data_IF_187814258975
#
_entry.id   IF_187814258975
#
_cell.length_a   1.000
_cell.length_b   1.000
_cell.length_c   1.000
_cell.angle_alpha   90.00
_cell.angle_beta   90.00
_cell.angle_gamma   90.00
#
_symmetry.space_group_name_H-M   'P 1'
#
loop_
_entity.id
_entity.type
_entity.pdbx_description
1 polymer ?
#
# COMPACT_ATOMS: atom_id res chain seq x y z
N UNK A 1 4.80 11.18 17.17
CA UNK A 1 4.46 10.48 15.89
C UNK A 1 5.16 10.52 14.90
N UNK A 2 5.88 9.18 14.52
CA UNK A 2 6.00 9.05 13.39
C UNK A 2 5.30 8.67 12.26
N UNK A 3 4.94 9.51 11.18
CA UNK A 3 3.96 8.98 10.15
C UNK A 3 4.64 8.25 8.99
N UNK A 4 4.25 7.19 8.60
CA UNK A 4 4.66 6.47 7.57
C UNK A 4 3.67 6.62 6.38
N UNK A 5 3.91 6.83 4.96
CA UNK A 5 2.58 7.03 4.50
C UNK A 5 3.04 5.82 3.06
N UNK A 6 2.03 5.07 2.80
CA UNK A 6 2.21 4.08 1.81
C UNK A 6 2.26 4.65 0.15
N UNK A 7 2.63 4.55 -0.25
CA UNK A 7 3.94 4.86 -1.40
C UNK A 7 3.39 3.79 -2.32
N UNK A 8 2.90 3.96 -3.38
CA UNK A 8 2.90 3.36 -4.77
C UNK A 8 3.98 3.92 -5.87
N UNK A 9 4.90 2.89 -6.01
CA UNK A 9 5.63 3.32 -7.48
C UNK A 9 5.27 3.63 -8.58
N UNK A 10 3.66 3.08 -8.94
CA UNK A 10 3.22 3.37 -10.04
C UNK A 10 3.70 4.63 -10.71
N UNK A 11 2.63 5.44 -11.57
CA UNK A 11 2.65 6.56 -12.42
C UNK A 11 3.86 6.54 -12.87
N UNK A 12 4.14 5.63 -14.11
CA UNK A 12 5.15 5.49 -15.23
C UNK A 12 4.72 4.24 -16.00
N UNK A 13 5.40 3.86 -17.24
CA UNK A 13 4.86 3.46 -18.10
C UNK A 13 5.71 2.07 -18.02
N UNK A 14 5.11 1.03 -18.36
CA UNK A 14 6.23 -0.05 -17.80
C UNK A 14 5.42 -1.36 -19.05
N UNK A 15 6.11 -2.20 -19.82
CA UNK A 15 5.74 -2.82 -20.97
C UNK A 15 4.95 -4.01 -20.68
N UNK A 16 4.62 -4.08 -19.26
CA UNK A 16 3.55 -5.37 -19.03
C UNK A 16 2.44 -4.57 -19.32
N UNK A 17 2.25 -3.61 -18.48
CA UNK A 17 1.19 -2.53 -18.07
C UNK A 17 0.73 -2.09 -19.34
N UNK A 18 1.66 -2.17 -20.44
CA UNK A 18 1.35 -1.46 -21.58
C UNK A 18 0.73 -2.63 -22.95
N UNK A 19 1.22 -3.57 -22.34
CA UNK A 19 0.31 -4.79 -22.72
C UNK A 19 -0.88 -5.33 -22.36
N UNK A 20 -1.04 -5.03 -20.96
CA UNK A 20 -2.21 -5.58 -20.90
C UNK A 20 -3.67 -4.31 -20.33
N UNK A 21 -3.32 -3.07 -20.56
CA UNK A 21 -4.33 -1.99 -20.40
C UNK A 21 -3.95 -0.90 -21.78
N UNK A 22 -3.34 -1.72 -22.74
CA UNK A 22 -2.93 -0.56 -23.71
C UNK A 22 -1.60 0.43 -23.65
N UNK A 23 -1.19 1.02 -24.68
CA UNK A 23 0.47 1.50 -24.83
C UNK A 23 -0.11 2.97 -24.48
N UNK A 24 0.68 3.03 -24.04
CA UNK A 24 1.09 4.53 -22.27
C UNK A 24 0.46 4.78 -21.52
N UNK A 25 0.24 3.35 -20.85
CA UNK A 25 -0.76 3.12 -19.61
C UNK A 25 -0.05 3.43 -18.54
N UNK A 26 -0.43 4.46 -17.71
CA UNK A 26 -0.40 4.78 -16.15
C UNK A 26 -1.77 4.95 -15.46
N UNK A 27 -1.56 5.10 -14.03
CA UNK A 27 -2.58 5.12 -13.27
C UNK A 27 -3.51 6.59 -13.50
N UNK A 28 -2.86 7.72 -14.20
CA UNK A 28 -3.36 8.89 -14.59
C UNK A 28 -4.33 8.28 -15.91
N UNK A 29 -4.15 7.37 -16.96
CA UNK A 29 -5.12 7.22 -18.19
C UNK A 29 -6.97 6.45 -17.18
N UNK A 30 -6.32 5.88 -15.83
CA UNK A 30 -7.64 5.43 -15.44
C UNK A 30 -8.58 7.03 -14.58
N UNK A 31 -7.69 7.39 -13.64
CA UNK A 31 -8.09 8.82 -12.82
C UNK A 31 -8.89 9.55 -14.21
N UNK A 32 -7.98 10.32 -14.95
CA UNK A 32 -8.74 10.70 -16.33
C UNK A 32 -9.96 10.84 -16.91
N UNK A 33 -9.95 9.20 -16.85
CA UNK A 33 -11.17 8.60 -17.66
C UNK A 33 -11.98 8.12 -16.65
N UNK A 34 -12.26 8.70 -15.30
CA UNK A 34 -12.87 8.12 -14.51
C UNK A 34 -14.21 9.86 -14.64
N UNK A 35 -15.47 9.09 -14.03
CA UNK A 35 -16.60 9.88 -14.38
C UNK A 35 -17.52 9.58 -13.01
N UNK A 36 -18.35 11.05 -12.79
CA UNK A 36 -19.27 10.83 -11.53
C UNK A 36 -20.40 9.72 -11.60
N UNK A 37 -20.22 8.52 -10.79
CA UNK A 37 -21.39 7.95 -10.96
C UNK A 37 -22.40 8.40 -10.04
N UNK A 38 -22.88 9.33 -9.40
CA UNK A 38 -23.67 10.02 -8.81
C UNK A 38 -23.69 11.48 -8.58
N UNK A 39 -24.41 12.46 -8.56
CA UNK A 39 -24.28 13.69 -8.13
C UNK A 39 -23.43 14.47 -6.91
N UNK A 40 -22.53 15.40 -7.31
CA UNK A 40 -21.79 15.77 -6.70
C UNK A 40 -21.03 14.55 -5.91
N UNK A 41 -20.44 13.56 -6.59
CA UNK A 41 -19.82 12.59 -6.65
C UNK A 41 -18.12 13.23 -6.99
N UNK A 42 -17.03 13.53 -6.28
CA UNK A 42 -15.89 13.80 -6.94
C UNK A 42 -15.22 12.55 -7.58
N UNK A 43 -15.50 12.75 -9.09
CA UNK A 43 -14.49 12.36 -10.48
C UNK A 43 -14.50 13.20 -11.39
N UNK A 44 -13.51 13.20 -12.15
CA UNK A 44 -12.10 12.68 -11.82
C UNK A 44 -11.85 13.28 -10.87
N UNK A 45 -10.85 12.79 -10.50
CA UNK A 45 -10.04 13.17 -9.16
C UNK A 45 -8.46 13.37 -9.82
N UNK A 46 -8.24 14.79 -10.52
CA UNK A 46 -7.05 15.06 -10.57
C UNK A 46 -5.91 15.37 -9.80
N UNK A 47 -4.65 15.34 -10.39
CA UNK A 47 -3.74 15.84 -9.46
C UNK A 47 -3.79 17.11 -9.11
N UNK A 48 -3.08 17.48 -8.18
CA UNK A 48 -2.59 19.08 -7.63
C UNK A 48 -1.85 19.37 -8.57
N UNK A 49 -2.70 21.41 -9.18
CA UNK A 49 -2.07 21.92 -9.91
C UNK A 49 -1.53 21.06 -11.31
N UNK A 50 -2.53 19.77 -11.48
CA UNK A 50 -2.84 19.52 -12.81
C UNK A 50 -1.12 18.80 -12.85
N UNK A 51 -0.51 18.22 -11.65
CA UNK A 51 0.73 17.78 -12.16
C UNK A 51 0.32 16.36 -12.46
N UNK A 52 -0.23 15.96 -13.78
CA UNK A 52 0.57 14.85 -14.23
C UNK A 52 1.99 13.65 -14.14
N UNK A 53 2.26 13.88 -12.94
CA UNK A 53 4.08 13.60 -13.43
C UNK A 53 4.31 11.81 -13.42
N UNK A 54 5.76 11.49 -14.04
CA UNK A 54 6.10 10.59 -14.06
C UNK A 54 7.29 10.15 -13.06
N UNK A 55 6.82 9.46 -12.11
CA UNK A 55 8.21 8.88 -10.97
C UNK A 55 9.33 8.19 -11.15
N UNK A 56 9.80 7.97 -12.59
CA UNK A 56 10.94 7.93 -13.78
C UNK A 56 11.78 9.42 -13.10
N UNK A 57 11.20 10.39 -13.12
CA UNK A 57 11.56 11.64 -13.28
C UNK A 57 12.00 12.16 -11.44
N UNK A 58 13.48 12.59 -12.09
CA UNK A 58 14.35 12.86 -10.42
C UNK A 58 13.66 13.94 -9.32
N UNK A 59 13.26 15.05 -10.30
CA UNK A 59 12.92 16.09 -9.80
C UNK A 59 11.12 16.24 -8.89
N UNK A 60 10.55 14.89 -9.57
CA UNK A 60 9.02 14.42 -8.78
C UNK A 60 9.04 13.54 -8.18
N UNK A 61 10.00 13.20 -7.67
CA UNK A 61 10.53 12.52 -6.24
C UNK A 61 11.28 13.33 -5.52
N UNK A 62 11.73 13.97 -6.00
CA UNK A 62 12.30 15.47 -4.90
C UNK A 62 10.99 16.17 -4.35
N UNK A 63 10.13 16.68 -5.08
CA UNK A 63 9.21 17.47 -4.88
C UNK A 63 8.32 16.97 -3.88
N UNK A 64 8.01 15.30 -4.33
CA UNK A 64 7.05 14.72 -3.49
C UNK A 64 7.54 14.54 -1.94
N UNK A 65 8.98 13.89 -1.84
CA UNK A 65 9.33 14.03 -0.41
C UNK A 65 9.65 15.54 0.39
N UNK A 66 10.19 16.63 -0.39
CA UNK A 66 9.72 17.84 0.28
C UNK A 66 8.39 18.19 0.77
N UNK A 67 7.58 18.14 -0.14
CA UNK A 67 6.11 18.15 0.38
C UNK A 67 5.34 17.69 1.44
N UNK A 68 5.77 16.17 1.60
CA UNK A 68 5.83 15.34 2.52
C UNK A 68 6.38 15.60 3.86
N UNK A 69 7.77 16.30 4.02
CA UNK A 69 8.39 16.46 4.89
C UNK A 69 7.76 18.07 5.47
N UNK A 70 7.27 18.39 4.59
CA UNK A 70 6.38 19.94 5.13
C UNK A 70 5.32 19.95 5.64
N UNK A 71 4.63 18.94 5.48
CA UNK A 71 3.40 18.83 6.11
C UNK A 71 3.42 17.33 7.29
N UNK A 72 4.83 17.37 7.70
CA UNK A 72 5.06 16.26 9.09
C UNK A 72 4.52 14.95 8.56
N UNK A 73 5.02 14.12 6.89
CA UNK A 73 5.34 12.90 6.98
C UNK A 73 6.91 12.79 7.29
N UNK A 74 6.49 11.22 8.00
CA UNK A 74 8.39 11.34 8.40
C UNK A 74 8.89 10.19 7.59
N UNK A 75 8.31 9.91 6.61
CA UNK A 75 8.93 8.46 5.26
C UNK A 75 8.10 7.93 4.90
N UNK A 76 8.31 7.30 3.94
CA UNK A 76 7.37 6.40 2.71
C UNK A 76 7.42 5.10 2.89
N UNK A 77 6.94 4.41 3.02
CA UNK A 77 6.48 2.78 2.50
C UNK A 77 6.21 2.72 1.10
N UNK A 78 7.46 2.15 0.71
CA UNK A 78 7.52 1.63 -0.73
C UNK A 78 7.06 0.54 -1.25
N UNK A 79 5.93 0.40 -1.92
CA UNK A 79 5.35 -1.26 -2.35
C UNK A 79 6.41 -1.46 -3.24
N UNK A 80 6.77 -2.90 -2.45
CA UNK A 80 7.96 -3.65 -3.37
C UNK A 80 7.52 -4.78 -4.32
N UNK A 81 7.47 -5.08 -5.37
CA UNK A 81 6.97 -6.25 -6.19
C UNK A 81 7.80 -7.17 -6.37
N UNK A 82 7.83 -8.33 -6.04
CA UNK A 82 8.89 -9.22 -6.62
C UNK A 82 8.11 -10.67 -7.10
N UNK A 83 8.25 -11.53 -7.48
CA UNK A 83 7.41 -12.08 -8.17
C UNK A 83 8.43 -13.85 -8.31
N UNK A 84 9.23 -13.99 -7.55
CA UNK A 84 10.28 -14.81 -7.74
C UNK A 84 11.29 -14.10 -8.94
N UNK A 85 12.09 -13.46 -8.70
CA UNK A 85 13.29 -12.76 -9.35
C UNK A 85 12.86 -11.66 -10.61
N UNK A 86 11.53 -11.65 -10.83
CA UNK A 86 11.22 -10.86 -11.40
C UNK A 86 10.28 -9.88 -10.85
N UNK A 87 10.95 -8.66 -11.12
CA UNK A 87 10.05 -7.28 -10.44
C UNK A 87 9.26 -6.82 -11.41
N UNK A 88 8.12 -5.60 -10.79
CA UNK A 88 7.44 -4.31 -11.60
C UNK A 88 7.13 -3.57 -10.65
N UNK A 89 7.38 -2.49 -11.63
CA UNK A 89 7.13 -0.99 -10.96
C UNK A 89 8.56 -0.90 -10.36
N UNK A 90 9.59 -1.46 -10.24
CA UNK A 90 10.75 -1.20 -9.73
C UNK A 90 11.51 -0.29 -10.36
N UNK A 91 11.30 0.71 -11.30
CA UNK A 91 12.32 1.46 -11.74
C UNK A 91 12.54 3.30 -10.66
N UNK A 92 11.44 3.74 -10.15
CA UNK A 92 11.70 4.51 -9.45
C UNK A 92 12.36 4.52 -7.88
N UNK A 93 11.93 3.00 -7.53
CA UNK A 93 13.13 2.63 -6.28
C UNK A 93 14.46 2.39 -6.43
N UNK A 94 14.40 1.71 -7.70
CA UNK A 94 15.73 1.53 -8.10
C UNK A 94 16.51 3.22 -8.42
N UNK A 95 15.64 3.78 -8.92
CA UNK A 95 16.69 5.15 -8.95
C UNK A 95 17.01 6.00 -7.62
N UNK A 96 15.62 5.75 -6.68
CA UNK A 96 15.83 6.47 -5.07
C UNK A 96 17.23 5.77 -4.56
N UNK A 97 17.69 4.20 -4.52
CA UNK A 97 19.11 3.83 -3.94
C UNK A 97 20.15 4.01 -5.07
N UNK A 98 20.41 4.23 -6.37
CA UNK A 98 20.96 4.16 -6.67
C UNK A 98 21.36 5.96 -6.87
N UNK A 99 20.29 7.10 -7.06
CA UNK A 99 20.75 8.50 -6.86
C UNK A 99 21.34 8.89 -5.61
N UNK A 100 21.19 7.58 -4.08
CA UNK A 100 21.12 8.03 -3.41
C UNK A 100 19.84 9.95 -2.74
N UNK A 101 18.77 9.68 -3.56
CA UNK A 101 17.65 11.07 -3.52
C UNK A 101 16.37 10.52 -4.05
N UNK A 102 15.46 11.39 -3.17
CA UNK A 102 15.58 12.48 -2.37
C UNK A 102 15.95 11.51 -0.81
N UNK A 103 16.65 12.58 0.23
CA UNK A 103 16.89 12.93 1.26
C UNK A 103 16.21 12.77 1.77
N UNK A 104 14.93 11.28 1.91
CA UNK A 104 13.74 11.35 2.79
C UNK A 104 13.94 9.68 3.64
N UNK A 105 13.58 9.61 5.04
CA UNK A 105 13.29 8.28 5.21
C UNK A 105 12.16 7.52 4.71
N UNK A 106 13.28 6.02 4.43
CA UNK A 106 11.71 5.15 3.70
C UNK A 106 11.87 3.87 4.35
N UNK A 107 11.33 3.06 4.13
CA UNK A 107 10.58 1.31 3.89
C UNK A 107 10.10 0.69 2.69
N UNK A 108 9.82 -0.55 2.82
CA UNK A 108 9.46 -1.28 2.04
C UNK A 108 8.50 -2.09 2.35
N UNK A 109 7.83 -2.18 1.68
CA UNK A 109 5.96 -3.27 1.89
C UNK A 109 6.39 -4.32 0.96
N UNK A 110 6.44 -5.48 0.97
CA UNK A 110 6.25 -6.64 0.05
C UNK A 110 4.91 -6.80 -0.02
N UNK A 111 4.56 -6.27 -1.23
CA UNK A 111 3.09 -6.35 -1.97
C UNK A 111 2.65 -7.69 -3.13
N UNK A 112 2.48 -8.75 -1.91
CA UNK A 112 2.79 -10.07 -2.30
C UNK A 112 1.15 -10.79 -2.74
N UNK A 113 0.87 -10.42 -3.24
CA UNK A 113 -0.29 -10.67 -4.58
C UNK A 113 -0.42 -10.88 -5.73
N UNK A 114 -0.73 -11.70 -6.43
CA UNK A 114 -0.80 -11.91 -7.89
C UNK A 114 -1.73 -10.60 -8.42
N UNK A 115 -1.32 -10.13 -9.50
CA UNK A 115 -1.95 -9.23 -10.05
C UNK A 115 -3.15 -9.74 -11.11
N UNK A 116 -4.20 -9.83 -11.40
CA UNK A 116 -5.54 -9.71 -11.77
C UNK A 116 -6.05 -8.63 -13.15
N UNK A 117 -6.70 -9.19 -13.77
CA UNK A 117 -7.43 -8.18 -14.75
C UNK A 117 -8.45 -7.39 -13.96
N UNK A 118 -8.86 -8.29 -12.79
CA UNK A 118 -10.31 -7.45 -11.95
C UNK A 118 -9.64 -7.52 -10.92
N UNK A 119 -9.84 -6.56 -10.08
CA UNK A 119 -9.43 -6.38 -8.61
C UNK A 119 -10.29 -7.22 -7.53
N UNK A 120 -10.77 -7.69 -7.66
CA UNK A 120 -12.01 -9.29 -6.35
C UNK A 120 -10.87 -10.08 -6.25
N UNK A 121 -9.98 -10.40 -7.20
CA UNK A 121 -9.32 -11.97 -7.19
C UNK A 121 -10.22 -12.63 -7.43
N UNK A 122 -11.24 -12.55 -7.88
CA UNK A 122 -12.58 -13.77 -7.63
C UNK A 122 -12.48 -14.13 -9.35
N UNK A 123 -11.83 -13.67 -10.21
CA UNK A 123 -11.89 -14.14 -11.95
C UNK A 123 -10.16 -14.77 -12.34
N UNK A 124 -10.43 -16.13 -13.26
CA UNK A 124 -9.25 -16.99 -13.63
C UNK A 124 -8.41 -16.09 -14.83
N UNK A 125 -8.54 -14.75 -15.07
CA UNK A 125 -7.32 -13.80 -15.42
C UNK A 125 -6.19 -13.34 -14.75
N UNK A 126 -5.00 -14.52 -14.22
CA UNK A 126 -4.13 -13.70 -13.96
C UNK A 126 -3.03 -13.58 -14.94
N UNK A 127 -2.71 -11.92 -14.44
CA UNK A 127 -1.67 -11.25 -15.27
C UNK A 127 0.07 -11.60 -15.06
N UNK A 128 0.13 -11.79 -13.82
CA UNK A 128 1.41 -11.96 -13.30
C UNK A 128 1.15 -12.60 -11.47
N UNK A 129 1.31 -14.20 -12.13
CA UNK A 129 0.89 -14.67 -10.45
C UNK A 129 2.57 -14.86 -9.75
N UNK A 130 1.48 -14.78 -8.27
CA UNK A 130 2.85 -14.88 -7.37
C UNK A 130 3.15 -16.24 -6.70
N UNK A 131 4.01 -16.44 -7.15
CA UNK A 131 5.34 -17.42 -6.19
C UNK A 131 6.28 -16.97 -6.04
N UNK A 132 5.65 -17.82 -4.09
CA UNK A 132 6.77 -17.61 -3.65
C UNK A 132 8.08 -18.31 -3.16
N UNK A 133 8.61 -19.11 -4.19
CA UNK A 133 9.65 -19.91 -4.28
C UNK A 133 9.93 -20.74 -3.31
N UNK A 134 11.86 -21.02 -2.73
CA UNK A 134 12.22 -21.65 -2.13
C UNK A 134 13.11 -21.12 -1.64
N UNK A 135 14.05 -22.23 -0.72
CA UNK A 135 15.20 -21.13 0.00
C UNK A 135 15.95 -20.39 -1.14
N UNK A 136 16.86 -20.84 -2.10
CA UNK A 136 17.09 -19.92 -3.38
C UNK A 136 16.83 -18.46 -3.58
N UNK A 137 15.42 -19.27 -3.79
CA UNK A 137 14.31 -18.07 -4.24
C UNK A 137 14.24 -16.59 -3.42
N UNK A 138 14.14 -17.41 -2.22
CA UNK A 138 13.92 -16.54 -0.81
C UNK A 138 15.50 -15.39 -0.45
N UNK A 139 16.39 -16.12 -0.72
CA UNK A 139 17.89 -15.69 -0.69
C UNK A 139 18.03 -14.72 -2.02
N UNK A 140 17.61 -14.68 -3.13
CA UNK A 140 17.96 -14.00 -4.13
C UNK A 140 16.87 -12.55 -3.79
N UNK A 141 15.54 -12.76 -3.41
CA UNK A 141 14.98 -12.07 -2.89
C UNK A 141 15.24 -11.28 -1.46
N UNK A 142 16.22 -11.88 -1.06
CA UNK A 142 16.84 -11.44 0.21
C UNK A 142 18.22 -10.34 -0.13
N UNK A 143 19.10 -10.48 -1.23
CA UNK A 143 20.06 -10.05 -1.32
C UNK A 143 19.76 -9.00 -2.46
N UNK A 144 18.99 -8.49 -2.98
CA UNK A 144 18.07 -7.64 -3.12
C UNK A 144 17.55 -6.62 -1.99
N UNK A 145 16.62 -7.24 -0.88
CA UNK A 145 16.41 -6.36 0.03
C UNK A 145 17.53 -5.75 0.44
N UNK A 146 18.68 -6.23 0.81
CA UNK A 146 19.80 -6.14 1.44
C UNK A 146 20.37 -4.70 1.08
N UNK A 147 20.55 -4.69 -0.26
CA UNK A 147 20.63 -3.03 -0.81
C UNK A 147 20.08 -2.19 -0.05
N UNK A 148 19.13 -1.79 0.06
CA UNK A 148 18.07 -1.12 0.34
C UNK A 148 18.20 -0.97 1.92
N UNK A 149 18.28 -2.29 2.99
CA UNK A 149 18.05 -2.46 4.37
C UNK A 149 19.95 -1.64 4.85
N UNK A 150 20.68 -1.20 3.47
CA UNK A 150 22.34 -1.04 3.91
C UNK A 150 22.23 0.86 3.83
N UNK A 151 20.53 1.06 3.10
CA UNK A 151 21.10 2.54 2.86
C UNK A 151 20.61 3.36 4.58
N UNK A 152 21.48 4.60 5.12
CA UNK A 152 21.30 5.17 5.90
C UNK A 152 19.83 5.68 6.13
N UNK A 153 19.09 5.73 5.15
CA UNK A 153 17.63 6.62 5.42
C UNK A 153 16.91 5.23 5.44
N UNK A 154 16.84 4.33 5.41
CA UNK A 154 15.94 3.27 5.53
C UNK A 154 15.33 3.31 6.92
N UNK A 155 14.27 3.35 7.66
CA UNK A 155 13.62 3.39 8.57
C UNK A 155 13.92 1.93 9.42
N UNK A 156 14.12 2.28 10.49
CA UNK A 156 14.53 1.16 11.71
C UNK A 156 13.76 1.08 13.09
N UNK A 157 13.50 0.01 13.54
CA UNK A 157 13.43 -0.43 14.89
C UNK A 157 14.04 -1.12 15.44
N UNK A 158 14.39 -0.25 16.62
CA UNK A 158 15.47 -0.90 17.63
C UNK A 158 16.05 -1.38 16.58
N UNK A 159 17.45 -0.65 15.85
CA UNK A 159 18.36 -0.45 14.35
C UNK A 159 17.90 -1.80 13.85
N UNK A 160 17.27 -2.42 13.73
CA UNK A 160 16.70 -3.36 12.57
C UNK A 160 15.90 -2.80 11.36
N UNK A 161 16.03 -2.66 9.96
CA UNK A 161 15.14 -2.63 8.96
C UNK A 161 13.86 -2.89 9.13
N UNK A 162 12.58 -2.01 9.02
CA UNK A 162 11.57 -2.30 9.36
C UNK A 162 10.93 -2.83 7.70
N UNK A 163 10.86 -4.46 7.53
CA UNK A 163 10.10 -4.88 6.59
C UNK A 163 8.62 -5.13 6.63
N UNK A 164 7.62 -4.93 5.92
CA UNK A 164 6.17 -5.15 5.52
C UNK A 164 6.17 -6.21 4.90
N UNK A 165 5.10 -7.59 5.02
CA UNK A 165 4.11 -8.04 4.35
C UNK A 165 3.03 -7.78 4.36
N UNK A 166 2.66 -8.06 3.10
CA UNK A 166 1.14 -7.58 2.79
C UNK A 166 0.49 -8.36 3.04
N UNK A 167 0.49 -9.91 2.93
CA UNK A 167 -0.66 -11.10 3.10
C UNK A 167 0.24 -12.42 3.13
N UNK A 168 0.76 -12.15 4.92
CA UNK A 168 1.80 -13.56 5.06
C UNK A 168 1.10 -14.92 4.52
N UNK A 169 -0.02 -14.52 5.25
CA UNK A 169 -1.16 -15.98 5.12
C UNK A 169 -1.14 -16.76 3.21
N UNK A 170 -0.50 -16.54 2.58
CA UNK A 170 -0.13 -16.99 1.36
C UNK A 170 0.64 -17.05 1.10
N UNK A 171 2.19 -17.37 2.20
CA UNK A 171 3.34 -17.76 1.63
C UNK A 171 3.30 -18.90 2.83
N UNK A 172 3.60 -19.94 1.44
CA UNK A 172 4.16 -21.12 2.26
C UNK A 172 5.23 -21.47 2.87
N UNK A 173 5.06 -21.82 4.23
CA UNK A 173 6.75 -21.85 5.25
C UNK A 173 6.98 -20.29 5.53
N UNK A 174 5.96 -19.49 5.39
CA UNK A 174 5.89 -18.29 5.60
C UNK A 174 7.23 -18.10 7.24
N UNK A 175 7.28 -18.58 8.35
CA UNK A 175 7.79 -18.90 9.35
C UNK A 175 9.15 -19.11 9.25
N UNK A 176 9.34 -20.27 8.33
CA UNK A 176 10.64 -20.88 7.64
C UNK A 176 11.44 -19.41 7.20
N UNK A 177 10.45 -18.78 5.93
CA UNK A 177 11.44 -17.98 5.64
C UNK A 177 11.96 -16.89 5.69
N UNK A 178 11.30 -16.08 7.27
CA UNK A 178 11.07 -15.20 8.00
C UNK A 178 12.63 -15.33 9.07
N UNK A 179 12.36 -16.54 9.21
CA UNK A 179 14.09 -17.06 10.29
C UNK A 179 15.29 -16.96 9.24
N UNK A 180 14.90 -17.05 7.95
CA UNK A 180 16.01 -17.41 7.18
C UNK A 180 16.38 -16.67 7.01
N UNK A 181 15.58 -15.37 6.48
CA UNK A 181 15.90 -13.70 6.22
C UNK A 181 16.37 -13.13 7.44
N UNK A 182 16.23 -13.40 8.62
CA UNK A 182 16.84 -13.15 9.47
C UNK A 182 17.92 -13.80 10.00
N UNK A 183 18.55 -14.62 9.73
CA UNK A 183 19.45 -14.96 9.60
C UNK A 183 20.86 -14.74 8.94
N UNK A 184 20.22 -14.48 7.35
CA UNK A 184 20.98 -13.55 6.72
C UNK A 184 21.24 -12.27 6.84
N UNK A 185 20.18 -11.61 7.33
CA UNK A 185 20.55 -9.92 8.04
C UNK A 185 21.51 -10.09 8.54
N UNK A 186 21.88 -11.13 9.87
CA UNK A 186 22.87 -11.11 10.80
C UNK A 186 24.29 -11.67 9.97
N UNK A 187 23.92 -12.37 9.17
CA UNK A 187 25.34 -12.99 8.72
C UNK A 187 26.05 -11.35 7.35
N UNK A 188 25.26 -10.89 7.41
CA UNK A 188 25.34 -9.57 6.58
C UNK A 188 25.65 -8.68 7.58
N UNK A 189 25.97 -8.05 8.41
CA UNK A 189 26.15 -7.40 9.57
C UNK A 189 25.16 -6.68 10.65
N UNK A 190 23.75 -7.03 9.89
CA UNK A 190 22.31 -6.26 10.47
C UNK A 190 22.15 -7.08 12.03
N UNK A 191 21.41 -6.32 12.88
CA UNK A 191 20.80 -6.79 13.89
C UNK A 191 19.28 -8.31 13.42
N UNK A 192 19.43 -8.57 12.68
CA UNK A 192 18.22 -9.04 11.73
C UNK A 192 17.20 -8.01 11.15
N UNK A 193 15.93 -8.52 10.89
CA UNK A 193 14.44 -7.29 10.53
C UNK A 193 13.78 -7.76 11.65
N UNK A 194 13.30 -6.23 11.56
CA UNK A 194 12.11 -5.88 12.26
C UNK A 194 10.85 -6.35 11.47
N UNK A 195 10.10 -7.67 11.42
CA UNK A 195 8.85 -8.14 10.50
C UNK A 195 7.96 -6.99 11.07
N UNK A 196 6.64 -7.00 10.15
CA UNK A 196 5.62 -6.77 10.72
C UNK A 196 4.92 -7.22 9.37
N UNK A 197 3.39 -7.63 9.64
CA UNK A 197 2.68 -8.14 8.99
C UNK A 197 1.40 -6.78 8.99
N UNK A 198 0.49 -7.00 7.43
CA UNK A 198 -0.51 -5.89 7.54
C UNK A 198 -1.51 -6.83 7.53
N UNK A 199 -2.75 -6.06 8.76
CA UNK A 199 -3.88 -6.38 9.25
C UNK A 199 -4.94 -5.62 7.77
N UNK A 200 -5.62 -6.64 7.57
CA UNK A 200 -6.70 -6.04 5.80
C UNK A 200 -7.33 -6.72 6.37
N UNK A 201 -8.42 -6.67 5.15
CA UNK A 201 -9.52 -7.51 5.25
C UNK A 201 -10.01 -8.57 5.09
N UNK A 202 -8.53 -9.97 4.81
CA UNK A 202 -8.49 -11.28 4.74
C UNK A 202 -8.68 -11.33 6.07
N UNK A 203 -9.21 -12.34 6.38
CA UNK A 203 -8.42 -13.38 7.62
C UNK A 203 -7.42 -13.44 8.21
N UNK A 204 -7.48 -12.91 9.15
CA UNK A 204 -6.03 -12.87 10.26
C UNK A 204 -5.21 -14.07 10.13
N UNK A 205 -4.26 -13.53 9.97
CA UNK A 205 -2.67 -14.76 9.65
C UNK A 205 -2.43 -15.14 11.40
N UNK A 206 -2.63 -16.51 11.60
CA UNK A 206 -1.61 -16.71 12.78
C UNK A 206 -0.76 -17.65 12.38
N UNK A 207 0.83 -16.52 12.15
CA UNK A 207 1.91 -16.88 11.65
C UNK A 207 2.77 -16.37 13.05
N UNK A 208 3.91 -16.99 13.50
CA UNK A 208 4.71 -16.60 14.34
C UNK A 208 6.20 -15.70 13.52
N UNK A 209 6.77 -15.13 14.36
CA UNK A 209 7.75 -14.83 13.54
C UNK A 209 7.88 -12.97 12.82
N UNK A 210 6.43 -12.33 13.61
CA UNK A 210 6.49 -10.81 12.96
C UNK A 210 6.84 -9.98 14.35
N UNK A 211 7.52 -9.61 14.84
CA UNK A 211 7.81 -7.65 15.39
C UNK A 211 6.27 -7.43 15.95
N UNK A 212 5.32 -7.04 14.88
CA UNK A 212 4.56 -6.14 14.50
C UNK A 212 3.58 -6.45 13.76
N UNK A 213 2.38 -5.65 13.82
CA UNK A 213 1.36 -5.79 12.86
C UNK A 213 0.74 -3.86 13.01
N UNK A 214 0.54 -3.74 10.91
CA UNK A 214 -0.37 -2.86 11.12
C UNK A 214 -1.70 -2.55 10.32
N UNK A 215 -2.34 -1.69 10.75
CA UNK A 215 -4.00 -2.03 10.38
C UNK A 215 -4.37 -0.90 9.13
N UNK A 216 -4.09 -1.54 8.27
CA UNK A 216 -4.35 -1.51 6.44
C UNK A 216 -6.14 -0.54 6.78
N UNK A 217 -6.37 0.60 7.28
CA UNK A 217 -7.34 1.02 7.20
C UNK A 217 -7.58 1.69 5.54
N UNK A 218 -8.87 1.61 5.50
CA UNK A 218 -9.80 1.75 5.76
C UNK A 218 -10.59 0.13 6.49
N UNK A 219 -10.17 -0.88 5.36
CA UNK A 219 -10.49 -2.31 4.92
C UNK A 219 -10.57 -3.54 6.47
N UNK A 220 -9.66 -2.77 7.04
CA UNK A 220 -9.16 -3.74 8.21
C UNK A 220 -10.14 -3.53 8.80
N UNK A 221 -11.07 -2.17 9.57
CA UNK A 221 -11.57 -1.70 10.48
C UNK A 221 -13.32 -2.35 9.52
N UNK A 222 -13.70 -1.99 8.31
CA UNK A 222 -14.50 -2.38 7.23
C UNK A 222 -14.85 -4.44 8.09
N UNK A 223 -13.86 -4.95 7.55
CA UNK A 223 -13.91 -6.36 7.86
C UNK A 223 -13.93 -7.06 9.04
N UNK A 224 -12.87 -6.26 10.15
CA UNK A 224 -13.62 -7.18 11.55
C UNK A 224 -13.90 -6.42 12.45
N UNK A 225 -14.52 -4.89 12.59
CA UNK A 225 -14.96 -4.21 13.55
C UNK A 225 -15.92 -3.70 13.53
N UNK A 226 -16.39 -3.35 11.85
CA UNK A 226 -17.48 -2.46 11.84
C UNK A 226 -18.69 -3.05 11.28
N UNK A 227 -19.83 -2.50 11.69
CA UNK A 227 -21.43 -3.27 11.45
C UNK A 227 -21.83 -2.90 10.00
N UNK A 228 -23.09 -3.22 9.65
CA UNK A 228 -23.91 -3.02 8.68
C UNK A 228 -24.28 -1.44 8.65
N UNK A 229 -24.57 -0.68 9.63
CA UNK A 229 -24.49 1.04 10.42
C UNK A 229 -24.03 1.77 9.31
N UNK A 230 -22.43 0.86 8.97
CA UNK A 230 -21.64 2.17 8.00
C UNK A 230 -22.27 1.97 6.69
N UNK A 231 -22.64 1.37 5.72
CA UNK A 231 -23.45 1.24 4.47
C UNK A 231 -24.41 2.63 4.68
N UNK A 232 -23.97 2.85 3.14
CA UNK A 232 -25.11 4.14 2.96
C UNK A 232 -25.65 3.43 1.45
N UNK A 233 -26.55 4.34 1.36
CA UNK A 233 -27.08 3.86 -0.15
C UNK A 233 -27.30 5.51 -0.96
N UNK A 234 -26.94 5.34 -2.16
CA UNK A 234 -27.27 6.31 -2.96
C UNK A 234 -28.09 5.76 -3.97
N UNK A 235 -29.36 6.08 -4.46
CA UNK A 235 -30.17 6.16 -5.52
C UNK A 235 -30.36 7.50 -6.72
N UNK A 236 -30.09 7.27 -7.27
CA UNK A 236 -30.05 8.61 -8.51
C UNK A 236 -29.96 7.54 -10.40
N UNK A 237 -30.88 8.30 -11.16
CA UNK A 237 -31.74 8.03 -12.28
C UNK A 237 -31.31 6.15 -12.13
N UNK A 238 -32.20 5.80 -11.41
CA UNK A 238 -32.58 4.69 -11.22
C UNK A 238 -31.52 3.72 -10.71
N UNK A 239 -30.44 4.02 -10.71
CA UNK A 239 -29.11 3.15 -10.26
C UNK A 239 -29.16 2.93 -8.39
N UNK A 240 -29.40 2.14 -8.20
CA UNK A 240 -28.43 1.84 -6.44
C UNK A 240 -27.27 1.73 -6.52
N UNK A 241 -26.52 2.84 -5.56
CA UNK A 241 -24.82 2.74 -5.25
C UNK A 241 -24.71 2.45 -4.06
N UNK A 242 -23.98 1.75 -3.49
CA UNK A 242 -23.38 1.29 -2.39
C UNK A 242 -22.08 2.02 -1.73
N UNK A 243 -22.17 2.65 -0.69
CA UNK A 243 -20.87 3.62 -0.14
C UNK A 243 -20.81 3.44 1.22
N UNK A 244 -19.77 3.74 1.57
CA UNK A 244 -19.53 3.48 3.37
C UNK A 244 -19.72 4.89 3.66
N UNK A 245 -19.71 5.21 4.83
CA UNK A 245 -19.86 6.49 6.14
C UNK A 245 -18.58 6.49 6.48
N UNK A 246 -17.99 7.68 5.87
CA UNK A 246 -16.70 7.84 6.19
C UNK A 246 -16.87 8.12 8.40
N UNK A 247 -17.35 8.98 8.52
CA UNK A 247 -17.41 9.56 10.10
C UNK A 247 -17.33 8.43 10.48
N UNK A 248 -18.73 7.24 10.35
CA UNK A 248 -18.73 5.96 11.26
C UNK A 248 -17.11 5.08 10.84
N UNK A 249 -16.63 4.51 10.36
CA UNK A 249 -15.50 3.75 10.35
C UNK A 249 -14.78 4.56 10.75
N UNK A 250 -14.43 5.99 10.36
CA UNK A 250 -13.29 6.44 11.89
C UNK A 250 -13.65 6.51 13.25
N UNK A 251 -15.21 6.30 13.49
CA UNK A 251 -15.53 5.94 15.20
C UNK A 251 -15.36 4.91 15.16
N UNK A 252 -14.84 3.59 14.84
CA UNK A 252 -14.82 2.80 15.32
C UNK A 252 -13.16 2.58 15.25
N UNK A 253 -12.55 2.67 14.36
CA UNK A 253 -10.79 2.65 14.14
C UNK A 253 -10.78 3.72 15.74
N UNK A 254 -11.21 4.62 16.34
CA UNK A 254 -10.65 5.33 17.52
C UNK A 254 -11.72 4.86 18.65
N UNK A 255 -12.58 3.97 18.50
CA UNK A 255 -12.68 2.96 19.76
C UNK A 255 -12.20 1.94 19.95
N UNK A 256 -11.08 1.39 18.94
CA UNK A 256 -10.49 0.02 18.98
C UNK A 256 -9.28 -0.07 20.58
N UNK A 257 -9.92 -1.17 21.07
CA UNK A 257 -8.99 -1.26 22.25
C UNK A 257 -7.59 -1.91 21.27
N UNK A 258 -6.73 -1.34 22.09
CA UNK A 258 -5.06 -1.40 22.01
C UNK A 258 -5.15 -3.42 22.22
N UNK A 259 -4.43 -3.70 20.80
CA UNK A 259 -4.29 -4.97 21.09
C UNK A 259 -3.09 -5.22 21.75
N UNK A 260 -3.13 -7.07 22.01
CA UNK A 260 -1.92 -7.40 22.68
C UNK A 260 -0.43 -7.55 22.31
N UNK A 261 -0.63 -7.53 20.78
CA UNK A 261 1.00 -7.77 20.26
C UNK A 261 1.00 -6.16 19.51
N UNK A 262 2.52 -6.02 19.82
CA UNK A 262 2.43 -4.45 19.07
C UNK A 262 2.06 -4.18 17.95
N UNK A 263 1.08 -3.40 17.66
CA UNK A 263 0.31 -2.80 16.57
C UNK A 263 0.58 -1.04 15.98
N UNK A 264 0.85 -1.19 15.27
CA UNK A 264 0.78 0.77 14.25
C UNK A 264 -0.47 0.68 14.01
N UNK A 265 -1.40 1.81 14.72
CA UNK A 265 -2.56 1.76 14.03
C UNK A 265 -2.70 2.78 12.31
N UNK A 266 -3.44 2.16 11.80
CA UNK A 266 -3.61 2.75 10.16
C UNK A 266 -4.22 3.97 10.40
N UNK A 267 -4.33 4.81 9.30
CA UNK A 267 -5.45 6.08 9.14
C UNK A 267 -5.32 6.37 7.86
N UNK A 268 -6.70 6.73 7.44
CA UNK A 268 -7.00 6.79 5.84
C UNK A 268 -7.60 8.10 5.83
N UNK A 269 -7.15 8.82 4.50
CA UNK A 269 -7.68 10.21 4.31
C UNK A 269 -9.33 10.22 3.56
N UNK A 270 -9.39 9.14 2.49
CA UNK A 270 -10.43 9.15 1.92
C UNK A 270 -10.34 7.80 0.88
N UNK A 271 -11.37 7.27 0.01
CA UNK A 271 -10.99 5.91 -0.29
C UNK A 271 -12.57 6.14 -1.72
N UNK A 272 -12.14 5.99 -2.92
CA UNK A 272 -12.97 6.07 -4.26
C UNK A 272 -11.65 4.79 -5.37
N UNK A 273 -12.58 4.05 -5.59
CA UNK A 273 -11.92 2.86 -6.61
C UNK A 273 -12.72 3.08 -8.18
N UNK A 274 -13.35 4.37 -7.85
CA UNK A 274 -14.26 3.83 -9.18
C UNK A 274 -13.55 4.54 -10.55
N UNK A 275 -12.55 5.00 -10.53
CA UNK A 275 -11.68 5.26 -11.20
C UNK A 275 -10.90 3.99 -11.92
N UNK A 276 -10.57 2.85 -11.54
CA UNK A 276 -10.02 1.79 -11.72
C UNK A 276 -11.60 0.51 -12.19
N UNK A 277 -12.88 0.66 -11.31
CA UNK A 277 -13.61 -0.39 -11.72
C UNK A 277 -14.57 -0.11 -12.70
N UNK A 278 -14.88 1.48 -12.54
CA UNK A 278 -15.79 2.11 -13.38
C UNK A 278 -17.14 1.71 -13.87
N UNK A 279 -17.83 0.97 -12.05
CA UNK A 279 -19.02 0.25 -11.93
C UNK A 279 -19.81 0.85 -11.13
N UNK A 280 -20.85 -0.02 -10.50
CA UNK A 280 -21.54 0.77 -9.67
C UNK A 280 -20.95 -0.20 -8.44
N UNK A 281 -20.41 -1.60 -8.23
CA UNK A 281 -19.87 -2.14 -7.25
C UNK A 281 -18.04 -1.78 -7.13
N UNK A 282 -18.25 -0.32 -7.05
CA UNK A 282 -16.78 0.57 -7.01
C UNK A 282 -17.31 0.55 -5.27
N UNK A 283 -15.76 0.98 -4.01
CA UNK A 283 -16.10 1.31 -2.90
C UNK A 283 -15.62 2.80 -2.82
N UNK A 284 -16.92 3.17 -2.30
CA UNK A 284 -16.71 4.40 -2.07
C UNK A 284 -17.05 4.88 -0.73
N UNK A 285 -16.41 5.91 -0.29
CA UNK A 285 -16.91 6.70 0.61
C UNK A 285 -17.72 8.09 0.84
N UNK A 286 -18.33 8.65 1.77
CA UNK A 286 -19.11 9.82 1.61
C UNK A 286 -18.54 10.21 3.07
N UNK A 287 -18.60 11.89 2.91
CA UNK A 287 -18.35 12.48 3.73
C UNK A 287 -17.08 12.48 4.53
N UNK A 288 -15.90 11.94 3.63
CA UNK A 288 -14.39 12.81 3.75
C UNK A 288 -14.07 14.69 3.60
N UNK A 289 -13.62 14.74 4.28
CA UNK A 289 -13.14 16.36 4.17
C UNK A 289 -11.73 16.72 5.14
N UNK A 290 -10.57 17.50 4.61
CA UNK A 290 -9.81 17.73 5.07
C UNK A 290 -9.89 17.85 6.72
N UNK A 291 -10.79 18.87 6.98
CA UNK A 291 -11.27 18.95 8.38
C UNK A 291 -11.26 18.12 9.48
N UNK A 292 -12.43 16.93 9.15
CA UNK A 292 -12.49 15.92 9.54
C UNK A 292 -11.13 15.09 9.48
N UNK A 293 -10.90 14.71 8.30
CA UNK A 293 -9.07 14.01 8.60
C UNK A 293 -8.39 14.49 9.65
N UNK A 294 -8.17 15.55 10.18
CA UNK A 294 -7.64 16.58 10.77
C UNK A 294 -7.80 16.13 12.21
N UNK A 295 -9.29 16.50 12.40
CA UNK A 295 -9.94 15.83 13.67
C UNK A 295 -9.49 14.78 14.61
N UNK A 296 -9.64 13.86 13.14
CA UNK A 296 -9.64 12.38 13.71
C UNK A 296 -7.80 11.98 13.57
N UNK A 297 -7.32 12.16 12.71
CA UNK A 297 -5.73 11.90 13.05
C UNK A 297 -5.17 12.49 14.33
N UNK A 298 -5.77 13.87 14.35
CA UNK A 298 -5.26 13.85 16.16
C UNK A 298 -5.69 13.54 17.42
N UNK A 299 -6.39 12.55 17.22
CA UNK A 299 -7.28 11.30 18.56
C UNK A 299 -5.82 10.25 18.31
#
# INVERSE_FOLDING_TARGET
MKIIAFYLPQFHQIKENDRWWGKGFTEWTNTKSARPLFSGHYQPREPYQDFYYDLTTPSVRKWQAEIAKAHGIYGFCYYHYWFKGKRLLEAPFNEVLKMKEPDFPFCLSWANEPWTKTWDGLDSHILMPQNYGELSDWKEHFEYLLQAFQDERYIRIDDKPLFIIYRPGHIPHCEQMLHYWNTLAQENGLKGIYFAETLNSFPLPNINGFDASIQFEPFYTIAHDSSSDINKTIYESGKQINAWDYDKVWMYILKRSPPEKKTFPGAFVDWDNTARRKDLNSSIFLGSTPRKFTIYLSK
#
